data_IF_877851656196
#
_entry.id   IF_877851656196
#
_cell.length_a   1.000
_cell.length_b   1.000
_cell.length_c   1.000
_cell.angle_alpha   90.00
_cell.angle_beta   90.00
_cell.angle_gamma   90.00
#
_symmetry.space_group_name_H-M   'P 1'
#
loop_
_entity.id
_entity.type
_entity.pdbx_description
1 polymer ?
#
# COMPACT_ATOMS: atom_id res chain seq x y z
N UNK A 1 -3.99 9.18 -0.47
CA UNK A 1 -3.39 8.88 0.04
C UNK A 1 -2.22 7.65 0.04
N UNK A 2 -0.91 7.56 0.41
CA UNK A 2 0.11 6.52 -0.51
C UNK A 2 0.24 6.17 1.24
N UNK A 3 0.54 4.50 0.98
CA UNK A 3 0.93 3.73 2.43
C UNK A 3 2.25 2.87 2.00
N UNK A 4 3.40 2.98 2.55
CA UNK A 4 4.61 2.55 2.40
C UNK A 4 5.17 2.02 3.26
N UNK A 5 5.75 0.60 3.11
CA UNK A 5 6.74 0.22 4.21
C UNK A 5 8.03 -0.13 3.19
N UNK A 6 8.93 0.93 3.97
CA UNK A 6 10.65 0.60 3.84
C UNK A 6 11.10 -0.66 4.59
N UNK A 7 11.79 -1.37 4.08
CA UNK A 7 12.03 -2.77 4.54
C UNK A 7 13.88 -2.44 4.58
N UNK A 8 14.10 -3.14 6.25
CA UNK A 8 15.41 -3.31 6.23
C UNK A 8 15.96 -4.53 5.39
N UNK A 9 17.43 -4.17 5.54
CA UNK A 9 18.10 -5.29 4.57
C UNK A 9 17.70 -7.19 5.06
N UNK A 10 17.57 -7.21 6.39
CA UNK A 10 17.34 -8.31 6.80
C UNK A 10 15.47 -8.89 6.55
N UNK A 11 15.15 -8.20 6.34
CA UNK A 11 13.55 -8.36 6.27
C UNK A 11 12.88 -8.58 4.59
N UNK A 12 12.17 -9.40 5.27
CA UNK A 12 11.51 -10.36 3.81
C UNK A 12 10.37 -9.27 2.80
N UNK A 13 9.98 -9.57 2.15
CA UNK A 13 8.94 -8.71 1.37
C UNK A 13 7.63 -9.43 2.21
N UNK A 14 7.22 -10.51 2.31
CA UNK A 14 6.24 -11.14 3.19
C UNK A 14 5.48 -10.32 4.31
N UNK A 15 7.20 -9.86 5.26
CA UNK A 15 6.91 -9.08 6.36
C UNK A 15 6.18 -7.97 6.41
N UNK A 16 7.65 -7.24 5.09
CA UNK A 16 6.74 -5.77 4.19
C UNK A 16 4.90 -6.35 4.43
N UNK A 17 4.71 -6.74 3.90
CA UNK A 17 3.50 -7.06 3.12
C UNK A 17 2.33 -7.05 4.68
N UNK A 18 3.20 -7.37 5.56
CA UNK A 18 2.42 -7.98 6.77
C UNK A 18 2.13 -6.57 7.44
N UNK A 19 3.23 -6.17 7.35
CA UNK A 19 3.17 -4.62 8.91
C UNK A 19 2.15 -3.43 7.40
N UNK A 20 2.08 -3.55 5.91
CA UNK A 20 1.59 -2.61 5.35
C UNK A 20 -0.15 -2.84 5.53
N UNK A 21 -0.53 -4.60 5.87
CA UNK A 21 -1.96 -4.61 5.87
C UNK A 21 -2.51 -4.10 7.32
N UNK A 22 -1.53 -4.21 8.71
CA UNK A 22 -1.48 -3.69 9.62
C UNK A 22 -1.58 -2.51 9.52
N UNK A 23 -1.12 -1.68 8.98
CA UNK A 23 -1.38 -0.22 9.21
C UNK A 23 -2.40 0.36 7.95
N UNK A 24 -2.87 -0.31 7.41
CA UNK A 24 -4.07 -0.35 6.88
C UNK A 24 -5.72 -0.32 7.53
N UNK A 25 -5.51 -1.56 8.39
CA UNK A 25 -6.37 -1.67 9.39
C UNK A 25 -6.77 -1.03 10.38
N UNK A 26 -5.12 -0.01 10.77
CA UNK A 26 -4.86 0.84 12.33
C UNK A 26 -5.66 2.42 11.54
N UNK A 27 -5.30 2.38 10.46
CA UNK A 27 -5.91 3.74 9.50
C UNK A 27 -7.39 3.86 9.50
N UNK A 28 -7.95 2.40 9.66
CA UNK A 28 -9.43 2.47 8.81
C UNK A 28 -9.71 2.11 7.36
N UNK A 29 -8.23 1.99 6.46
CA UNK A 29 -8.07 1.96 4.94
C UNK A 29 -9.22 0.71 4.88
N UNK A 30 -9.94 0.27 3.98
CA UNK A 30 -10.52 -0.95 3.50
C UNK A 30 -10.15 -1.13 2.29
N UNK A 31 -10.21 -2.90 1.60
CA UNK A 31 -9.79 -3.27 0.17
C UNK A 31 -10.36 -2.19 -1.09
N UNK A 32 -11.91 -2.00 -0.16
CA UNK A 32 -12.94 -0.97 -1.45
C UNK A 32 -11.78 0.15 -1.43
N UNK A 33 -11.21 1.20 -0.30
CA UNK A 33 -10.86 2.60 -1.03
C UNK A 33 -9.07 2.12 -1.45
N UNK A 34 -8.75 1.05 -2.17
CA UNK A 34 -7.67 0.68 -2.71
C UNK A 34 -7.55 1.00 -4.07
N UNK A 35 -6.67 2.13 -4.75
CA UNK A 35 -6.86 2.08 -6.45
C UNK A 35 -5.80 1.50 -6.48
N UNK A 36 -5.77 0.99 -7.17
CA UNK A 36 -4.84 0.46 -8.28
C UNK A 36 -4.16 0.95 -9.22
N UNK A 37 -2.88 0.84 -9.57
CA UNK A 37 -2.01 1.72 -10.49
C UNK A 37 -1.38 2.39 -10.11
N UNK A 38 -0.66 3.79 -10.97
CA UNK A 38 -0.02 4.45 -10.77
C UNK A 38 -1.03 5.85 -11.28
N UNK A 39 -0.74 6.98 -10.52
CA UNK A 39 -1.05 8.37 -10.24
C UNK A 39 -1.74 8.22 -12.25
N UNK A 40 -0.52 8.40 -12.98
CA UNK A 40 -0.36 8.50 -14.07
C UNK A 40 -1.46 7.73 -14.66
N UNK A 41 -1.53 6.26 -14.81
CA UNK A 41 -2.61 5.58 -15.55
C UNK A 41 -4.11 6.06 -15.13
N UNK A 42 -4.44 6.70 -14.07
CA UNK A 42 -5.23 7.18 -13.87
C UNK A 42 -5.87 8.63 -14.42
N UNK A 43 -4.90 9.57 -14.84
CA UNK A 43 -4.88 10.76 -15.38
C UNK A 43 -5.02 10.25 -17.00
N UNK A 44 -4.81 8.97 -17.51
CA UNK A 44 -4.81 8.58 -18.78
C UNK A 44 -5.93 8.18 -19.33
N UNK A 45 -6.18 7.80 -18.14
CA UNK A 45 -8.24 7.28 -18.07
C UNK A 45 -9.61 8.35 -18.36
N UNK A 46 -9.31 9.64 -17.60
CA UNK A 46 -9.83 10.94 -17.89
C UNK A 46 -10.25 11.45 -19.04
#
# INVERSE_FOLDING_TARGET
MELEVVLEAEQTIEEGEAIAKDLQNKLGVKNEDLIKGAYMDLLEKL
#
